data_IF_311577324788
#
_entry.id   IF_311577324788
#
_cell.length_a   1.000
_cell.length_b   1.000
_cell.length_c   1.000
_cell.angle_alpha   90.00
_cell.angle_beta   90.00
_cell.angle_gamma   90.00
#
_symmetry.space_group_name_H-M   'P 1'
#
loop_
_entity.id
_entity.type
_entity.pdbx_description
1 polymer ?
#
# COMPACT_ATOMS: atom_id res chain seq x y z
N UNK A 1 -15.09 -37.94 42.10
CA UNK A 1 -14.07 -38.34 41.39
C UNK A 1 -14.48 -39.24 40.41
N UNK A 2 -14.61 -38.55 39.05
CA UNK A 2 -14.54 -38.91 37.72
C UNK A 2 -14.41 -37.89 36.82
N UNK A 3 -13.20 -37.75 36.68
CA UNK A 3 -12.74 -36.86 35.25
C UNK A 3 -13.50 -36.71 33.75
N UNK A 4 -13.81 -36.33 33.18
CA UNK A 4 -13.87 -35.62 31.55
C UNK A 4 -13.45 -34.67 31.27
N UNK A 5 -12.34 -34.52 30.57
CA UNK A 5 -11.79 -34.04 29.50
C UNK A 5 -11.67 -33.82 28.28
N UNK A 6 -12.33 -32.89 28.37
CA UNK A 6 -13.33 -32.69 26.60
C UNK A 6 -13.18 -31.33 26.41
N UNK A 7 -12.59 -29.92 25.36
CA UNK A 7 -12.86 -29.70 24.00
C UNK A 7 -11.19 -28.76 24.25
N UNK A 8 -10.41 -29.36 23.78
CA UNK A 8 -9.03 -28.45 23.95
C UNK A 8 -8.80 -29.03 22.17
N UNK A 9 -9.49 -28.65 21.22
CA UNK A 9 -9.23 -29.08 19.79
C UNK A 9 -9.15 -28.27 18.18
N UNK A 10 -9.05 -27.10 19.28
CA UNK A 10 -9.39 -25.97 17.99
C UNK A 10 -8.04 -24.99 17.61
N UNK A 11 -7.06 -25.23 18.22
CA UNK A 11 -6.03 -24.43 17.99
C UNK A 11 -5.15 -25.03 17.05
N UNK A 12 -5.19 -26.59 16.63
CA UNK A 12 -3.74 -27.03 16.42
C UNK A 12 -4.42 -27.35 14.52
N UNK A 13 -4.86 -26.64 14.00
CA UNK A 13 -5.11 -26.71 12.00
C UNK A 13 -4.66 -24.80 11.80
N UNK A 14 -3.66 -24.52 12.10
CA UNK A 14 -2.95 -23.13 11.58
C UNK A 14 -1.14 -23.59 11.25
N UNK A 15 -1.29 -25.27 11.11
CA UNK A 15 0.04 -25.86 9.94
C UNK A 15 -0.23 -25.76 8.96
N UNK A 16 0.35 -25.00 7.92
CA UNK A 16 0.45 -25.15 6.35
C UNK A 16 1.10 -26.90 5.89
N UNK A 17 1.32 -27.41 6.82
CA UNK A 17 1.63 -28.75 6.47
C UNK A 17 1.96 -29.77 7.73
N UNK A 18 1.11 -30.26 8.31
CA UNK A 18 1.51 -31.10 9.72
C UNK A 18 2.74 -31.86 9.84
N UNK A 19 3.20 -31.80 10.83
CA UNK A 19 4.57 -32.51 11.21
C UNK A 19 4.72 -34.07 10.22
N UNK A 20 3.36 -34.68 10.48
CA UNK A 20 3.23 -36.41 9.59
C UNK A 20 3.27 -36.40 8.50
N UNK A 21 2.73 -35.35 7.43
CA UNK A 21 3.28 -34.87 6.28
C UNK A 21 4.55 -35.07 6.05
N UNK A 22 5.34 -34.03 6.47
CA UNK A 22 6.91 -33.49 6.59
C UNK A 22 8.15 -34.75 6.45
N UNK A 23 7.04 -35.69 7.43
CA UNK A 23 7.81 -36.68 8.15
C UNK A 23 7.92 -37.90 6.55
N UNK A 24 6.69 -37.86 6.20
CA UNK A 24 6.50 -39.00 5.04
C UNK A 24 7.31 -38.56 3.66
N UNK A 25 7.09 -36.79 3.42
CA UNK A 25 7.81 -36.76 2.31
C UNK A 25 9.12 -36.80 2.32
N UNK A 26 9.37 -36.29 3.52
CA UNK A 26 11.18 -36.65 3.78
C UNK A 26 11.61 -38.27 3.59
N UNK A 27 10.79 -39.29 3.99
CA UNK A 27 10.76 -40.25 4.04
C UNK A 27 10.70 -41.35 2.86
N UNK A 28 9.91 -40.73 1.64
CA UNK A 28 9.53 -40.86 0.57
C UNK A 28 10.60 -40.66 -0.48
N UNK A 29 10.91 -39.23 0.09
CA UNK A 29 12.05 -38.72 -0.91
C UNK A 29 13.51 -39.57 -0.51
N UNK A 30 13.28 -39.40 0.51
CA UNK A 30 14.92 -40.90 0.62
C UNK A 30 14.55 -41.80 0.12
N UNK A 31 13.45 -42.85 -0.11
CA UNK A 31 13.76 -44.11 -0.83
C UNK A 31 13.27 -43.49 -1.80
N UNK A 32 13.05 -42.74 -2.68
CA UNK A 32 13.61 -42.65 -4.05
C UNK A 32 14.97 -42.07 -4.39
N UNK A 33 15.56 -41.28 -3.30
CA UNK A 33 16.75 -41.33 -3.82
C UNK A 33 17.67 -42.75 -3.50
N UNK A 34 17.51 -43.71 -2.55
CA UNK A 34 18.30 -44.38 -2.34
C UNK A 34 17.64 -45.57 -3.27
N UNK A 35 16.61 -45.46 -4.29
CA UNK A 35 16.20 -46.55 -5.53
C UNK A 35 17.51 -45.93 -6.35
N UNK A 36 17.84 -44.80 -6.82
CA UNK A 36 18.36 -44.11 -7.80
C UNK A 36 19.86 -44.51 -7.62
N UNK A 37 20.20 -44.35 -6.03
CA UNK A 37 21.45 -44.65 -6.05
C UNK A 37 21.74 -46.28 -6.13
N UNK A 38 21.37 -47.02 -6.03
CA UNK A 38 20.97 -48.46 -5.70
C UNK A 38 20.77 -48.77 -7.27
N UNK A 39 20.48 -48.33 -8.11
CA UNK A 39 20.23 -48.62 -9.51
C UNK A 39 21.61 -48.28 -10.17
N UNK A 40 22.26 -46.94 -9.62
CA UNK A 40 23.49 -46.23 -10.25
C UNK A 40 24.69 -47.53 -9.94
N UNK A 41 24.65 -47.87 -8.55
CA UNK A 41 25.36 -49.30 -8.07
C UNK A 41 25.26 -50.48 -8.27
N UNK A 42 24.55 -50.59 -8.86
CA UNK A 42 24.07 -51.89 -10.01
C UNK A 42 24.51 -51.56 -11.26
N UNK A 43 24.58 -50.99 -11.70
CA UNK A 43 24.64 -50.50 -12.88
C UNK A 43 26.36 -50.24 -13.29
N UNK A 44 26.61 -49.67 -12.01
CA UNK A 44 28.39 -50.17 -11.61
C UNK A 44 29.02 -51.63 -11.67
N UNK A 45 28.13 -52.67 -10.69
CA UNK A 45 28.61 -53.56 -10.67
C UNK A 45 27.90 -54.43 -11.82
N UNK A 46 27.09 -54.33 -11.79
CA UNK A 46 26.61 -55.56 -12.72
C UNK A 46 26.51 -55.01 -14.59
N UNK A 47 26.47 -54.13 -14.54
CA UNK A 47 26.94 -53.84 -16.15
C UNK A 47 25.69 -53.81 -16.92
N UNK A 48 24.43 -53.70 -15.75
CA UNK A 48 23.06 -54.02 -16.64
C UNK A 48 22.13 -52.76 -16.73
N UNK A 49 21.93 -52.57 -18.17
CA UNK A 49 20.85 -51.47 -18.88
C UNK A 49 21.71 -50.22 -19.61
N UNK A 50 20.74 -49.89 -20.40
CA UNK A 50 21.26 -48.51 -21.18
C UNK A 50 21.86 -47.36 -20.17
N UNK A 51 23.02 -47.15 -21.29
CA UNK A 51 23.89 -46.26 -20.69
C UNK A 51 23.19 -44.61 -19.63
N UNK A 52 23.58 -44.26 -18.18
CA UNK A 52 22.95 -43.70 -18.09
C UNK A 52 22.82 -42.14 -17.94
N UNK A 53 23.30 -41.54 -19.21
CA UNK A 53 22.92 -40.63 -19.85
C UNK A 53 22.24 -40.51 -20.73
N UNK A 54 22.20 -41.09 -21.10
CA UNK A 54 20.98 -41.36 -22.14
C UNK A 54 19.47 -41.44 -22.17
N UNK A 55 19.43 -41.34 -20.15
CA UNK A 55 18.21 -41.56 -19.29
C UNK A 55 18.14 -40.21 -19.00
N UNK A 56 18.73 -39.15 -18.86
CA UNK A 56 18.79 -37.98 -18.54
C UNK A 56 18.57 -38.19 -16.85
N UNK A 57 19.38 -39.22 -16.02
CA UNK A 57 19.25 -39.35 -14.58
C UNK A 57 19.95 -38.02 -14.10
N UNK A 58 21.32 -37.84 -14.15
CA UNK A 58 21.41 -36.28 -14.13
C UNK A 58 20.25 -35.15 -13.27
N UNK A 59 19.59 -34.95 -14.30
CA UNK A 59 18.22 -34.42 -13.80
C UNK A 59 17.40 -34.71 -12.97
N UNK A 60 16.98 -35.73 -13.07
CA UNK A 60 16.10 -36.74 -11.94
C UNK A 60 16.95 -36.60 -10.70
N UNK A 61 18.42 -36.80 -10.58
CA UNK A 61 19.32 -36.82 -9.38
C UNK A 61 18.88 -35.34 -9.10
N UNK A 62 19.40 -34.01 -9.75
CA UNK A 62 19.56 -33.11 -9.39
C UNK A 62 17.86 -32.71 -8.58
N UNK A 63 17.44 -32.89 -9.27
CA UNK A 63 15.77 -32.47 -8.96
C UNK A 63 15.37 -33.00 -7.49
N UNK A 64 15.98 -34.22 -7.38
CA UNK A 64 15.51 -35.28 -6.26
C UNK A 64 16.66 -34.75 -4.89
N UNK A 65 17.52 -34.59 -4.81
CA UNK A 65 18.34 -33.89 -4.34
C UNK A 65 17.95 -32.40 -4.01
N UNK A 66 17.30 -31.69 -5.07
CA UNK A 66 16.98 -30.14 -4.36
C UNK A 66 15.42 -30.33 -3.74
N UNK A 67 14.28 -31.52 -3.70
CA UNK A 67 13.20 -31.87 -3.15
C UNK A 67 13.96 -32.20 -1.94
N UNK A 68 14.76 -33.16 -1.67
CA UNK A 68 15.16 -33.40 -0.37
C UNK A 68 15.61 -32.52 0.25
N UNK A 69 16.61 -31.90 0.22
CA UNK A 69 16.92 -30.12 0.87
C UNK A 69 15.28 -29.65 0.86
N UNK A 70 14.98 -29.27 0.41
CA UNK A 70 13.74 -28.60 0.44
C UNK A 70 12.64 -29.39 1.54
N UNK A 71 12.67 -30.95 1.57
CA UNK A 71 12.08 -31.46 2.76
C UNK A 71 12.82 -31.25 3.87
N UNK A 72 14.00 -31.21 3.65
CA UNK A 72 14.88 -31.50 5.00
C UNK A 72 15.28 -30.41 6.05
N UNK A 73 15.24 -29.23 4.83
CA UNK A 73 15.52 -27.88 5.83
C UNK A 73 14.21 -28.04 6.54
N UNK A 74 14.42 -27.53 7.71
CA UNK A 74 13.41 -26.87 9.32
C UNK A 74 13.13 -25.93 8.73
N UNK A 75 12.11 -25.70 7.93
CA UNK A 75 11.66 -23.89 7.74
C UNK A 75 11.54 -23.22 8.60
N UNK A 76 10.82 -23.94 9.86
CA UNK A 76 10.21 -23.20 11.39
C UNK A 76 11.92 -22.43 11.31
N UNK A 77 13.13 -23.05 11.50
CA UNK A 77 14.53 -21.96 12.31
C UNK A 77 14.80 -21.23 10.73
N UNK A 78 13.92 -20.85 9.87
CA UNK A 78 14.13 -20.08 9.15
C UNK A 78 13.64 -18.99 8.82
N UNK A 79 13.26 -18.57 9.84
CA UNK A 79 12.02 -17.41 10.16
C UNK A 79 11.11 -17.14 8.69
N UNK A 80 10.73 -17.78 7.77
CA UNK A 80 9.80 -17.66 7.38
C UNK A 80 8.73 -18.67 7.87
N UNK A 81 7.75 -17.95 8.19
CA UNK A 81 6.71 -17.78 9.16
C UNK A 81 5.86 -16.83 7.81
N UNK A 82 5.53 -17.65 7.14
CA UNK A 82 4.50 -16.75 6.30
C UNK A 82 3.29 -16.43 6.88
N UNK A 83 3.22 -16.82 8.21
CA UNK A 83 2.44 -16.48 9.38
C UNK A 83 2.93 -15.05 10.17
N UNK A 84 4.24 -14.71 10.27
CA UNK A 84 4.71 -13.70 10.79
C UNK A 84 4.52 -12.15 10.37
N UNK A 85 4.18 -12.64 9.01
CA UNK A 85 3.21 -11.08 8.51
C UNK A 85 1.94 -11.73 7.84
N UNK A 86 1.39 -11.82 9.24
CA UNK A 86 0.06 -12.01 9.65
C UNK A 86 -0.84 -10.65 9.69
N UNK A 87 -1.56 -10.53 8.90
CA UNK A 87 -2.70 -9.51 8.86
C UNK A 87 -2.56 -8.39 10.22
N UNK A 88 -2.99 -9.74 11.04
CA UNK A 88 -2.76 -9.33 12.57
C UNK A 88 -1.94 -8.14 13.45
N UNK A 89 -0.54 -8.69 13.22
CA UNK A 89 0.66 -7.82 13.30
C UNK A 89 0.76 -6.83 12.94
N UNK A 90 0.42 -6.62 11.15
CA UNK A 90 0.20 -5.14 10.96
C UNK A 90 -0.40 -4.67 11.13
N UNK A 91 -2.06 -4.81 11.24
CA UNK A 91 -2.98 -4.29 12.05
C UNK A 91 -2.42 -3.26 12.88
N UNK A 92 -1.88 -4.44 14.17
CA UNK A 92 -1.80 -3.78 15.26
C UNK A 92 -0.66 -2.03 15.50
N UNK A 93 0.51 -2.96 14.32
CA UNK A 93 1.39 -1.87 13.66
C UNK A 93 0.94 -0.73 13.16
N UNK A 94 0.14 -0.39 12.46
CA UNK A 94 -0.49 0.26 11.69
C UNK A 94 -1.48 1.22 12.15
N UNK A 95 -2.52 0.62 13.27
CA UNK A 95 -3.17 1.56 14.45
C UNK A 95 -2.34 2.27 15.53
N UNK A 96 -0.94 1.51 15.77
CA UNK A 96 -0.01 2.33 16.48
C UNK A 96 0.79 3.67 15.63
N UNK A 97 0.89 3.20 14.48
CA UNK A 97 1.43 4.39 13.50
C UNK A 97 0.53 5.16 12.81
N UNK A 98 -0.75 5.03 13.23
CA UNK A 98 -2.13 5.73 12.69
C UNK A 98 -2.50 6.88 14.04
N UNK A 99 -2.35 6.42 14.97
CA UNK A 99 -2.82 7.00 16.20
C UNK A 99 -1.73 7.83 16.78
N UNK A 100 -0.29 7.15 16.73
CA UNK A 100 0.89 8.48 16.97
C UNK A 100 0.82 9.44 16.01
N UNK A 101 0.73 9.01 14.36
CA UNK A 101 0.65 10.11 13.30
C UNK A 101 -0.50 10.91 13.31
N UNK A 102 -1.67 10.33 14.02
CA UNK A 102 -3.24 11.24 14.18
C UNK A 102 -2.69 12.16 14.99
N UNK A 103 -2.22 12.30 16.26
CA UNK A 103 -1.75 13.24 17.34
C UNK A 103 -0.59 13.54 16.72
N UNK A 104 0.55 13.17 16.15
CA UNK A 104 1.48 14.36 15.24
C UNK A 104 0.20 15.56 14.47
N UNK A 105 -0.48 14.90 13.58
CA UNK A 105 -0.86 15.72 12.71
C UNK A 105 -1.77 16.99 13.37
N UNK A 106 -2.71 16.25 14.58
CA UNK A 106 -3.59 17.39 15.38
C UNK A 106 -2.38 18.53 16.05
N UNK A 107 -1.45 18.14 16.58
CA UNK A 107 -0.69 18.85 17.17
C UNK A 107 0.23 19.64 16.56
N UNK A 108 0.39 19.31 15.03
CA UNK A 108 0.67 20.62 13.77
C UNK A 108 -0.45 21.49 13.64
N UNK A 109 -1.83 20.62 13.22
CA UNK A 109 -2.78 21.57 13.27
C UNK A 109 -3.07 22.69 13.95
N UNK A 110 -3.18 22.09 15.70
CA UNK A 110 -2.96 23.40 16.36
C UNK A 110 -2.14 24.47 16.01
N UNK A 111 -1.21 23.73 16.17
CA UNK A 111 0.64 25.19 15.85
C UNK A 111 0.48 25.83 14.69
N UNK A 112 -0.34 25.43 13.49
CA UNK A 112 -0.75 26.03 12.23
C UNK A 112 -1.77 27.35 12.92
N UNK A 113 -2.77 27.05 13.54
CA UNK A 113 -3.72 27.41 13.61
C UNK A 113 -3.42 29.08 14.56
N UNK A 114 -2.65 28.72 15.33
CA UNK A 114 -1.71 29.34 16.38
C UNK A 114 -0.81 30.57 16.06
N UNK A 115 -0.22 29.73 14.83
CA UNK A 115 0.51 30.48 14.26
C UNK A 115 -0.24 31.55 13.12
N UNK A 116 -1.47 31.24 12.33
CA UNK A 116 -2.21 31.88 11.51
C UNK A 116 -3.09 32.87 12.23
N UNK A 117 -3.68 32.53 13.76
CA UNK A 117 -4.08 33.78 14.53
C UNK A 117 -3.60 34.72 14.97
N UNK A 118 -2.01 34.57 15.14
CA UNK A 118 -0.83 35.51 15.22
C UNK A 118 -0.36 36.24 14.15
N UNK A 119 -0.31 35.38 13.01
CA UNK A 119 0.09 36.36 11.86
C UNK A 119 -1.03 37.46 11.03
N UNK A 120 -2.35 36.93 11.12
CA UNK A 120 -3.87 38.13 11.76
C UNK A 120 -3.69 38.76 12.47
N UNK A 121 -3.37 38.52 13.62
CA UNK A 121 -3.17 39.93 14.48
C UNK A 121 -2.28 40.82 14.45
N UNK A 122 -1.06 40.39 13.87
CA UNK A 122 0.17 40.99 13.74
C UNK A 122 -0.42 41.78 12.08
N UNK A 123 -0.80 41.38 11.20
CA UNK A 123 -1.15 41.62 9.83
C UNK A 123 -2.05 42.52 9.85
N UNK A 124 -3.35 42.61 11.15
CA UNK A 124 -3.90 43.78 11.12
C UNK A 124 -3.54 45.27 11.94
N UNK A 125 -1.87 44.90 12.40
CA UNK A 125 -1.43 46.23 12.53
C UNK A 125 -0.63 46.46 11.60
N UNK A 126 -0.37 46.07 9.93
CA UNK A 126 0.31 46.53 9.33
C UNK A 126 0.06 47.26 8.17
N UNK A 127 -1.62 47.62 8.10
CA UNK A 127 -2.41 48.20 7.09
C UNK A 127 -2.80 49.34 7.14
N UNK A 128 -2.27 50.15 8.32
CA UNK A 128 -3.13 51.49 8.55
C UNK A 128 -1.71 52.45 8.79
N UNK A 129 -0.66 52.70 7.87
CA UNK A 129 0.03 53.58 7.41
C UNK A 129 1.01 53.49 5.60
N UNK A 130 0.47 53.74 5.00
CA UNK A 130 0.68 54.58 3.98
C UNK A 130 -0.30 54.66 3.05
N UNK A 131 -1.08 55.58 3.04
CA UNK A 131 -1.84 55.88 1.91
C UNK A 131 -2.06 57.67 1.25
N UNK A 132 -1.06 58.36 1.14
CA UNK A 132 -0.56 59.26 0.63
C UNK A 132 0.26 59.26 -0.94
N UNK A 133 -0.01 59.31 -2.05
CA UNK A 133 0.36 60.67 -2.90
C UNK A 133 -0.04 59.64 -4.21
N UNK A 134 -0.69 60.90 -5.40
CA UNK A 134 -0.54 61.09 -6.34
C UNK A 134 0.24 60.76 -7.71
N UNK A 135 -0.65 60.10 -8.29
CA UNK A 135 -0.80 60.42 -9.73
C UNK A 135 -1.06 59.83 -11.11
N UNK A 136 -2.18 59.95 -11.69
CA UNK A 136 -2.17 59.45 -13.11
C UNK A 136 -1.27 60.13 -14.06
N UNK A 137 -0.38 59.27 -14.95
CA UNK A 137 -0.30 59.74 -15.99
C UNK A 137 0.03 58.17 -16.83
N UNK A 138 -0.37 58.69 -18.41
CA UNK A 138 -0.50 57.56 -19.78
C UNK A 138 0.16 56.87 -19.96
N UNK A 139 0.48 55.87 -20.67
CA UNK A 139 0.45 56.05 -22.11
C UNK A 139 0.13 54.70 -22.87
N UNK A 140 -0.65 53.92 -24.03
CA UNK A 140 -0.27 52.75 -24.30
C UNK A 140 0.84 52.22 -25.58
N UNK A 141 1.08 51.04 -25.94
CA UNK A 141 1.72 50.33 -26.99
C UNK A 141 3.21 50.65 -26.92
N UNK A 142 3.64 49.07 -26.17
CA UNK A 142 4.97 48.35 -27.86
C UNK A 142 4.29 46.94 -27.38
N UNK A 143 4.26 46.04 -28.35
CA UNK A 143 4.33 44.45 -28.84
C UNK A 143 5.82 44.05 -29.21
N UNK A 144 6.01 43.02 -29.56
CA UNK A 144 5.75 41.79 -29.02
C UNK A 144 7.14 40.95 -28.58
N UNK A 145 6.11 39.01 -28.17
CA UNK A 145 6.66 38.57 -28.41
C UNK A 145 7.01 37.59 -27.11
N UNK A 146 6.40 36.61 -26.98
CA UNK A 146 7.33 35.19 -25.90
C UNK A 146 7.57 35.34 -24.69
N UNK A 147 6.51 34.72 -23.80
CA UNK A 147 6.54 34.39 -22.54
C UNK A 147 5.39 33.28 -22.13
N UNK A 148 5.56 32.60 -21.04
CA UNK A 148 5.07 31.26 -20.81
C UNK A 148 3.69 31.70 -20.42
N UNK A 149 2.54 31.56 -20.54
CA UNK A 149 0.99 31.79 -20.38
C UNK A 149 1.37 31.42 -19.18
N UNK A 150 1.29 32.37 -18.14
CA UNK A 150 1.11 32.22 -16.54
C UNK A 150 -0.06 31.75 -16.12
N UNK A 151 -1.00 30.92 -16.34
CA UNK A 151 -2.03 30.66 -15.72
C UNK A 151 -2.50 31.35 -14.29
N UNK A 152 -3.37 32.19 -14.34
CA UNK A 152 -3.76 32.39 -13.20
C UNK A 152 -4.21 31.34 -12.24
N UNK A 153 -3.59 30.19 -11.25
CA UNK A 153 -4.08 29.12 -10.28
C UNK A 153 -4.65 30.18 -9.34
N UNK A 154 -6.30 30.59 -9.90
CA UNK A 154 -7.31 30.82 -8.67
C UNK A 154 -7.29 30.05 -8.04
N UNK A 155 -7.00 30.56 -6.74
CA UNK A 155 -7.11 28.88 -5.68
C UNK A 155 -8.37 28.78 -5.46
N UNK A 156 -9.07 27.81 -5.52
CA UNK A 156 -10.16 27.31 -5.27
C UNK A 156 -10.67 27.26 -4.20
N UNK A 157 -11.80 27.98 -3.63
CA UNK A 157 -12.17 27.69 -2.61
C UNK A 157 -12.81 26.18 -1.40
N UNK A 158 -12.12 25.72 -0.60
CA UNK A 158 -12.37 24.40 0.16
C UNK A 158 -14.06 23.99 -0.57
N UNK A 159 -15.22 24.96 -0.22
CA UNK A 159 -16.44 24.28 -0.52
C UNK A 159 -16.62 24.12 -2.05
N UNK A 160 -16.08 24.94 -2.89
CA UNK A 160 -16.00 24.62 -4.08
C UNK A 160 -15.47 23.29 -4.61
N UNK A 161 -13.99 22.88 -3.96
CA UNK A 161 -13.48 21.97 -4.24
C UNK A 161 -14.42 20.51 -3.79
N UNK A 162 -14.91 20.98 -2.59
CA UNK A 162 -15.86 19.84 -1.74
C UNK A 162 -16.99 19.35 -2.66
N UNK A 163 -17.34 19.91 -3.61
CA UNK A 163 -18.60 20.06 -4.60
C UNK A 163 -17.72 19.26 -5.71
N UNK A 164 -16.55 19.66 -6.14
CA UNK A 164 -15.74 18.77 -7.31
C UNK A 164 -15.77 17.79 -6.58
N UNK A 165 -15.05 17.53 -5.56
CA UNK A 165 -14.76 16.22 -5.34
C UNK A 165 -15.55 14.86 -5.11
N UNK A 166 -17.37 15.54 -4.77
CA UNK A 166 -18.30 14.69 -4.38
C UNK A 166 -18.40 14.22 -5.46
N UNK A 167 -18.89 15.15 -6.78
CA UNK A 167 -19.46 15.35 -8.08
C UNK A 167 -18.31 14.22 -8.98
N UNK A 168 -17.21 14.48 -8.53
CA UNK A 168 -15.64 13.33 -9.17
C UNK A 168 -16.43 11.64 -8.88
N UNK A 169 -16.49 11.72 -7.81
CA UNK A 169 -16.58 10.52 -6.74
C UNK A 169 -18.16 9.88 -6.95
N UNK A 170 -18.32 10.86 -7.26
CA UNK A 170 -19.92 10.27 -7.75
C UNK A 170 -20.27 9.56 -9.50
N UNK A 171 -19.84 10.49 -10.21
CA UNK A 171 -19.36 9.86 -11.73
C UNK A 171 -18.95 8.36 -11.66
N UNK A 172 -17.30 8.54 -11.37
CA UNK A 172 -16.92 7.86 -11.36
C UNK A 172 -16.72 6.60 -9.88
N UNK A 173 -17.72 6.23 -9.30
CA UNK A 173 -18.31 5.50 -8.35
C UNK A 173 -18.27 4.16 -8.17
N UNK A 174 -18.24 3.71 -10.05
CA UNK A 174 -17.61 2.15 -9.82
C UNK A 174 -16.13 1.70 -9.37
N UNK A 175 -15.40 2.77 -9.43
CA UNK A 175 -14.13 2.70 -8.53
C UNK A 175 -13.51 3.20 -7.77
N UNK A 176 -12.77 2.64 -6.23
CA UNK A 176 -11.88 3.64 -5.92
C UNK A 176 -10.77 4.39 -5.98
N UNK A 177 -10.34 5.39 -5.47
CA UNK A 177 -9.74 6.47 -6.03
C UNK A 177 -8.36 6.75 -4.91
N UNK A 178 -7.46 6.85 -5.19
CA UNK A 178 -6.88 7.19 -4.10
C UNK A 178 -6.11 9.15 -4.69
N UNK A 179 -5.58 9.58 -3.41
CA UNK A 179 -5.40 11.05 -3.83
C UNK A 179 -4.71 11.60 -5.00
N UNK A 180 -3.42 10.77 -4.82
CA UNK A 180 -2.65 10.70 -6.08
C UNK A 180 -3.43 10.81 -7.46
N UNK A 181 -4.45 9.77 -7.28
CA UNK A 181 -4.94 9.14 -8.70
C UNK A 181 -5.94 10.38 -9.36
N UNK A 182 -6.77 10.89 -8.27
CA UNK A 182 -7.96 12.18 -7.98
C UNK A 182 -7.25 13.00 -8.63
N UNK A 183 -5.50 13.18 -8.23
CA UNK A 183 -4.77 14.60 -8.65
C UNK A 183 -4.69 14.60 -9.78
N UNK A 184 -4.01 13.21 -10.06
CA UNK A 184 -3.17 12.98 -11.75
C UNK A 184 -3.70 12.93 -12.87
N UNK A 185 -4.71 11.82 -12.46
CA UNK A 185 -5.83 11.36 -13.26
C UNK A 185 -7.26 12.23 -13.70
N UNK A 186 -7.86 12.34 -12.27
CA UNK A 186 -8.83 13.63 -12.29
C UNK A 186 -8.57 14.84 -13.11
N UNK A 187 -7.67 15.47 -12.79
CA UNK A 187 -7.12 16.86 -13.14
C UNK A 187 -7.27 16.40 -15.19
N UNK A 188 -7.31 15.39 -15.74
CA UNK A 188 -7.17 15.32 -16.66
C UNK A 188 -8.15 15.01 -17.50
N UNK A 189 -9.39 14.55 -16.56
CA UNK A 189 -10.91 15.03 -17.32
C UNK A 189 -11.70 16.34 -17.92
N UNK A 190 -12.17 15.91 -18.40
CA UNK A 190 -13.09 17.69 -19.01
C UNK A 190 -13.83 17.95 -17.55
N UNK A 191 -13.91 18.79 -16.99
CA UNK A 191 -14.26 19.30 -15.76
C UNK A 191 -14.13 19.33 -14.47
N UNK A 192 -12.89 18.79 -14.59
CA UNK A 192 -12.04 18.02 -13.24
C UNK A 192 -10.74 18.62 -13.12
N UNK A 193 -10.01 19.97 -14.14
CA UNK A 193 -8.91 20.37 -14.56
C UNK A 193 -8.34 20.78 -12.76
N UNK A 194 -9.13 21.37 -12.17
CA UNK A 194 -9.59 22.42 -11.08
C UNK A 194 -8.65 21.18 -9.50
N UNK A 195 -8.59 20.20 -10.54
CA UNK A 195 -8.26 18.79 -8.88
C UNK A 195 -7.06 18.94 -8.40
N UNK A 196 -5.86 19.58 -9.65
CA UNK A 196 -4.50 19.73 -9.35
C UNK A 196 -4.44 20.89 -8.47
N UNK A 197 -4.99 21.48 -8.13
CA UNK A 197 -4.37 22.82 -7.44
C UNK A 197 -3.65 23.00 -6.54
N UNK A 198 -4.11 22.00 -5.67
CA UNK A 198 -4.22 21.53 -4.04
C UNK A 198 -4.50 20.26 -3.78
N UNK A 199 -3.23 19.93 -3.15
CA UNK A 199 -2.86 18.14 -3.47
C UNK A 199 -3.54 18.01 -2.02
N UNK A 200 -2.96 19.07 -0.82
CA UNK A 200 -3.01 19.22 0.47
C UNK A 200 -4.79 19.42 0.75
N UNK A 201 -5.41 20.32 0.04
CA UNK A 201 -6.53 20.73 0.53
C UNK A 201 -7.17 19.15 -0.01
N UNK A 202 -7.27 19.00 -1.20
CA UNK A 202 -7.36 17.65 -1.72
C UNK A 202 -7.74 16.68 -0.79
N UNK A 203 -6.54 16.49 0.14
CA UNK A 203 -6.62 15.36 1.23
C UNK A 203 -6.57 15.38 2.59
N UNK A 204 -7.49 17.22 2.40
CA UNK A 204 -8.04 17.23 3.98
C UNK A 204 -9.42 17.80 3.59
N UNK A 205 -10.20 17.67 2.40
CA UNK A 205 -11.73 17.74 1.94
C UNK A 205 -12.12 16.24 1.86
N UNK A 206 -10.76 15.23 1.20
CA UNK A 206 -11.26 13.83 1.58
C UNK A 206 -11.92 13.30 2.79
N UNK A 207 -10.88 13.64 3.58
CA UNK A 207 -10.69 13.11 5.17
C UNK A 207 -12.22 13.79 5.86
N UNK A 208 -12.65 14.87 5.58
CA UNK A 208 -13.54 15.60 5.87
C UNK A 208 -14.79 15.07 5.34
N UNK A 209 -14.86 14.90 4.09
CA UNK A 209 -15.95 13.66 3.31
C UNK A 209 -16.32 12.54 3.86
N UNK A 210 -14.98 12.15 4.66
CA UNK A 210 -15.47 10.71 5.42
C UNK A 210 -16.00 10.44 6.73
N UNK A 211 -15.11 12.05 7.48
CA UNK A 211 -15.93 12.27 8.70
C UNK A 211 -17.66 12.26 8.52
N UNK A 212 -17.88 13.11 7.59
CA UNK A 212 -19.25 13.52 7.45
C UNK A 212 -19.74 12.03 6.51
N UNK A 213 -19.15 11.05 6.69
CA UNK A 213 -20.22 9.82 6.01
C UNK A 213 -20.58 10.23 4.83
N UNK A 214 -19.88 11.00 3.69
CA UNK A 214 -20.12 11.28 2.56
C UNK A 214 -19.13 10.00 1.76
N UNK A 215 -18.39 9.61 2.28
CA UNK A 215 -17.63 9.07 1.63
C UNK A 215 -16.81 7.81 2.73
N UNK A 216 -16.79 6.60 1.42
CA UNK A 216 -16.36 5.29 2.56
C UNK A 216 -14.45 5.26 2.30
N UNK A 217 -13.24 4.55 2.66
CA UNK A 217 -12.44 4.63 2.55
C UNK A 217 -11.81 2.59 2.46
N UNK A 218 -11.19 2.66 1.81
CA UNK A 218 -10.42 1.45 1.75
C UNK A 218 -9.36 1.44 1.65
N UNK A 219 -8.55 0.01 2.04
CA UNK A 219 -6.58 0.09 2.02
C UNK A 219 -6.57 -0.74 1.01
N UNK A 220 -5.79 -0.07 -0.47
CA UNK A 220 -5.87 -1.70 -0.88
C UNK A 220 -4.68 -2.15 -0.79
N UNK A 221 -4.30 -3.04 -1.65
CA UNK A 221 -3.67 -3.98 -1.46
C UNK A 221 -2.19 -3.54 -1.50
N UNK A 222 -1.23 -1.93 -2.02
CA UNK A 222 -0.41 -1.55 -2.03
C UNK A 222 -0.13 -1.22 -0.72
N UNK A 223 -0.96 -0.81 0.19
CA UNK A 223 -1.42 -0.14 1.90
C UNK A 223 -1.82 1.38 1.38
N UNK A 224 -2.05 1.75 0.30
CA UNK A 224 -2.86 3.00 -0.03
C UNK A 224 -4.57 3.33 -0.30
N UNK A 225 -4.36 4.51 0.45
CA UNK A 225 -5.91 4.98 1.32
C UNK A 225 -6.87 4.89 -0.15
N UNK A 226 -7.71 4.41 -0.26
CA UNK A 226 -8.76 4.27 -1.77
C UNK A 226 -10.11 5.31 -0.94
N UNK A 227 -10.56 6.04 -1.74
CA UNK A 227 -11.67 6.99 -1.38
C UNK A 227 -13.15 6.34 -2.30
N UNK A 228 -14.28 6.44 -1.91
CA UNK A 228 -15.27 5.61 -2.86
C UNK A 228 -16.61 6.94 -2.48
N UNK A 229 -17.22 6.94 -2.82
CA UNK A 229 -18.98 7.72 -2.28
C UNK A 229 -19.51 6.77 -1.36
N UNK A 230 -19.93 6.92 -0.45
CA UNK A 230 -20.37 6.15 0.49
C UNK A 230 -22.05 5.88 -0.29
N UNK A 231 -22.62 4.99 -0.04
CA UNK A 231 -24.22 4.46 -0.97
C UNK A 231 -25.04 4.53 -0.24
#
# INVERSE_FOLDING_TARGET
>A
MSANIGSDNDDQNSELLPPRIRLLGSVATGFVSLAIIAYFLAHIFCKFGPAPKDLDLSTILVLTTVGFLFFSIPWRQLGFSLTKFGPLEFERKLEGQSEEHIQVISLLEERIDDLETLVQAVGGQTQQSENSDAANDALSVEKPAGAPISRNTEKIGEAELRELVVSFLTQYSKWAFSPSRIENWGSTKPGFENLSNDGKLLRKTLRKLVADGVADTKISQKGLTLYKISS
#
